data_IF_163745201029
#
_entry.id   IF_163745201029
#
_cell.length_a   1.000
_cell.length_b   1.000
_cell.length_c   1.000
_cell.angle_alpha   90.00
_cell.angle_beta   90.00
_cell.angle_gamma   90.00
#
_symmetry.space_group_name_H-M   'P 1'
#
loop_
_entity.id
_entity.type
_entity.pdbx_description
1 polymer ?
#
# COMPACT_ATOMS: atom_id res chain seq x y z
N UNK A 1 12.61 10.83 -37.28
CA UNK A 1 12.05 10.87 -36.25
C UNK A 1 11.34 9.70 -36.06
N UNK A 2 11.66 8.43 -34.70
CA UNK A 2 10.60 7.20 -34.63
C UNK A 2 10.28 7.60 -33.55
N UNK A 3 8.84 7.62 -33.52
CA UNK A 3 7.79 7.78 -32.56
C UNK A 3 8.08 6.51 -31.89
N UNK A 4 9.05 6.04 -30.81
CA UNK A 4 8.27 4.55 -30.17
C UNK A 4 7.14 4.70 -29.31
N UNK A 5 5.74 4.77 -29.94
CA UNK A 5 4.77 4.60 -29.03
C UNK A 5 4.79 3.22 -27.94
N UNK A 6 5.09 3.46 -26.92
CA UNK A 6 4.94 2.60 -25.82
C UNK A 6 3.49 1.65 -25.71
N UNK A 7 3.51 0.50 -25.89
CA UNK A 7 2.48 -0.47 -25.81
C UNK A 7 1.26 0.18 -24.56
N UNK A 8 0.06 0.18 -25.02
CA UNK A 8 -0.63 0.50 -23.80
C UNK A 8 -1.29 -0.31 -22.75
N UNK A 9 -0.92 0.53 -21.52
CA UNK A 9 -1.27 -0.07 -20.24
C UNK A 9 -3.00 -1.24 -20.78
N UNK A 10 -2.67 -2.72 -20.52
CA UNK A 10 -3.89 -3.37 -20.39
C UNK A 10 -4.98 -3.11 -19.48
N UNK A 11 -5.21 -2.19 -18.71
CA UNK A 11 -5.37 -1.43 -17.76
C UNK A 11 -5.18 -0.33 -17.35
N UNK A 12 -5.89 1.00 -17.98
CA UNK A 12 -6.43 2.30 -17.80
C UNK A 12 -6.84 2.77 -16.46
N UNK A 13 -5.91 3.24 -16.00
CA UNK A 13 -5.40 3.42 -14.68
C UNK A 13 -6.01 4.99 -14.84
N UNK A 14 -6.92 5.38 -13.98
CA UNK A 14 -7.63 6.75 -13.93
C UNK A 14 -6.30 8.19 -13.31
N UNK A 15 -6.45 9.27 -13.85
CA UNK A 15 -5.60 10.48 -13.71
C UNK A 15 -5.77 10.58 -12.13
N UNK A 16 -5.20 10.82 -11.64
CA UNK A 16 -4.65 11.32 -10.34
C UNK A 16 -4.99 12.93 -10.24
N UNK A 17 -6.11 13.02 -8.96
CA UNK A 17 -6.75 14.38 -8.53
C UNK A 17 -5.51 15.53 -8.34
N UNK A 18 -3.93 15.29 -7.79
CA UNK A 18 -2.93 15.68 -8.23
C UNK A 18 -1.56 15.06 -7.68
N UNK A 19 -0.75 14.77 -7.94
CA UNK A 19 0.42 14.73 -7.78
C UNK A 19 0.97 14.72 -6.02
N UNK A 20 1.07 14.10 -5.95
CA UNK A 20 1.53 13.87 -4.02
C UNK A 20 3.30 13.42 -4.16
N UNK A 21 3.80 14.10 -4.24
CA UNK A 21 5.59 13.33 -4.16
C UNK A 21 5.93 12.94 -2.84
N UNK A 22 6.74 11.65 -3.06
CA UNK A 22 7.14 10.44 -1.84
C UNK A 22 8.89 11.01 -1.31
N UNK A 23 9.57 11.49 -2.19
CA UNK A 23 10.65 11.53 -1.98
C UNK A 23 11.43 12.00 -0.56
N UNK A 24 10.58 13.23 0.05
CA UNK A 24 11.03 13.83 1.26
C UNK A 24 10.34 12.88 2.44
N UNK A 25 9.14 12.10 1.98
CA UNK A 25 8.45 11.75 3.03
C UNK A 25 9.11 11.00 3.66
N UNK A 26 8.22 10.83 5.38
CA UNK A 26 8.37 10.12 6.43
C UNK A 26 7.22 9.05 6.67
N UNK A 27 7.38 7.76 6.47
CA UNK A 27 6.18 6.91 6.46
C UNK A 27 5.38 6.94 7.56
N UNK A 28 6.17 6.99 8.75
CA UNK A 28 5.80 7.53 9.88
C UNK A 28 4.92 8.58 10.33
N UNK A 29 5.56 9.22 9.61
CA UNK A 29 4.37 10.96 9.92
C UNK A 29 3.03 10.90 9.02
N UNK A 30 3.30 9.39 8.78
CA UNK A 30 1.09 9.14 7.21
C UNK A 30 0.23 9.36 7.91
N UNK A 31 0.23 8.96 9.57
CA UNK A 31 -0.74 8.21 10.33
C UNK A 31 -0.43 9.53 11.70
N UNK A 32 -2.12 10.28 12.06
CA UNK A 32 -1.95 11.16 13.05
C UNK A 32 -2.05 10.02 14.49
N UNK A 33 -1.72 10.37 15.64
CA UNK A 33 -2.47 9.57 16.80
C UNK A 33 -3.81 9.66 17.10
N UNK A 34 -4.38 10.06 16.34
CA UNK A 34 -5.93 9.95 16.44
C UNK A 34 -6.28 8.60 15.19
N UNK A 35 -5.46 8.50 14.44
CA UNK A 35 -5.50 7.40 13.53
C UNK A 35 -5.00 6.38 13.87
N UNK A 36 -3.51 6.28 14.09
CA UNK A 36 -3.24 5.19 15.09
C UNK A 36 -3.79 4.45 16.15
N UNK A 37 -4.81 5.11 16.93
CA UNK A 37 -5.42 4.54 17.95
C UNK A 37 -6.85 4.09 17.26
N UNK A 38 -7.52 4.81 16.16
CA UNK A 38 -8.42 4.25 15.35
C UNK A 38 -7.75 2.58 14.50
N UNK A 39 -6.64 2.49 14.29
CA UNK A 39 -6.13 1.37 14.05
C UNK A 39 -5.81 0.21 15.05
N UNK A 40 -5.55 0.73 16.11
CA UNK A 40 -4.93 0.36 17.04
C UNK A 40 -3.53 -0.21 17.63
N UNK A 41 -3.26 0.69 16.44
CA UNK A 41 -1.41 0.43 16.48
C UNK A 41 -0.96 1.20 18.34
N UNK A 42 -0.02 0.24 18.63
CA UNK A 42 0.54 0.22 19.88
C UNK A 42 2.25 0.43 19.57
N UNK A 43 2.89 0.19 18.59
CA UNK A 43 4.12 0.69 18.44
C UNK A 43 4.05 0.82 16.69
N UNK A 44 5.02 2.16 16.69
CA UNK A 44 5.63 2.29 15.07
C UNK A 44 7.24 1.96 15.02
N UNK A 45 7.53 1.81 13.74
CA UNK A 45 8.88 1.83 13.92
C UNK A 45 9.46 2.21 12.30
N UNK A 46 9.97 3.28 12.26
CA UNK A 46 10.75 3.84 10.84
C UNK A 46 12.09 2.46 10.47
N UNK A 47 11.51 2.05 8.88
CA UNK A 47 12.63 1.30 8.48
C UNK A 47 12.82 1.42 7.16
N UNK A 48 13.84 0.38 6.76
CA UNK A 48 13.61 0.80 4.75
C UNK A 48 13.78 -0.97 4.56
N UNK A 49 12.57 -0.75 3.31
CA UNK A 49 12.54 -2.03 2.91
C UNK A 49 13.67 -3.30 2.22
N UNK A 50 13.79 -4.10 2.72
CA UNK A 50 14.91 -5.72 2.15
C UNK A 50 14.12 -5.75 0.89
N UNK A 51 13.09 -5.87 0.53
CA UNK A 51 12.40 -6.53 -0.94
C UNK A 51 13.12 -6.44 -2.17
N UNK A 52 13.58 -7.13 -2.67
CA UNK A 52 14.11 -6.95 -4.20
C UNK A 52 13.77 -6.16 -4.56
N UNK A 53 12.41 -5.97 -5.05
CA UNK A 53 11.30 -5.10 -5.91
C UNK A 53 11.61 -3.55 -5.52
N UNK A 54 11.67 -3.22 -4.10
CA UNK A 54 11.87 -2.05 -3.71
C UNK A 54 12.90 -2.00 -2.79
N UNK A 55 13.92 -2.17 -3.14
CA UNK A 55 15.02 -1.85 -1.85
C UNK A 55 15.31 -0.66 -1.75
N UNK A 56 15.64 -0.76 -0.13
CA UNK A 56 16.35 0.81 0.16
C UNK A 56 14.59 1.58 0.37
N UNK A 57 13.19 1.35 -0.15
CA UNK A 57 12.50 2.62 -0.40
C UNK A 57 11.79 2.62 1.08
N UNK A 58 11.44 3.74 1.95
CA UNK A 58 11.19 4.36 3.01
C UNK A 58 9.81 3.54 3.82
N UNK A 59 10.37 2.85 5.13
CA UNK A 59 9.04 2.19 5.28
C UNK A 59 8.49 2.42 7.29
N UNK A 60 7.37 2.38 7.27
CA UNK A 60 6.88 2.18 8.83
C UNK A 60 6.00 1.17 8.75
N UNK A 61 6.58 0.33 10.25
CA UNK A 61 6.07 -0.86 10.49
C UNK A 61 4.89 -0.37 11.64
N UNK A 62 3.78 -1.33 11.77
CA UNK A 62 2.34 -0.12 12.58
C UNK A 62 2.48 -1.86 13.22
N UNK A 63 2.11 -2.01 14.56
CA UNK A 63 2.31 -3.26 15.27
C UNK A 63 0.94 -3.25 16.13
N UNK A 64 0.24 -3.60 16.18
CA UNK A 64 -0.77 -4.00 16.64
C UNK A 64 -0.71 -5.66 17.49
N UNK A 65 -0.37 -5.24 18.59
CA UNK A 65 0.12 -6.56 19.35
C UNK A 65 -0.50 -6.08 21.01
N UNK A 66 -1.19 -4.75 21.40
CA UNK A 66 -1.64 -5.71 22.92
C UNK A 66 -2.66 -6.40 23.01
N UNK A 67 -3.05 -6.66 21.76
CA UNK A 67 -4.43 -7.51 22.19
C UNK A 67 -4.97 -8.43 21.06
N UNK A 68 -4.88 -9.60 20.69
CA UNK A 68 -5.11 -10.69 20.01
C UNK A 68 -6.29 -9.95 19.37
N UNK A 69 -6.69 -10.42 18.15
CA UNK A 69 -5.93 -11.16 16.70
C UNK A 69 -4.47 -10.00 16.58
N UNK A 70 -3.50 -10.50 16.93
CA UNK A 70 -2.11 -9.56 16.29
C UNK A 70 -2.21 -9.63 15.01
N UNK A 71 -1.79 -8.31 14.38
CA UNK A 71 -1.42 -8.38 13.16
C UNK A 71 -0.31 -6.62 13.20
N UNK A 72 -0.06 -6.36 11.82
CA UNK A 72 0.87 -5.66 11.30
C UNK A 72 0.34 -4.46 10.23
N UNK A 73 0.59 -3.80 9.89
CA UNK A 73 0.68 -2.46 8.63
C UNK A 73 1.65 -1.96 8.19
N UNK A 74 2.21 -2.04 7.39
CA UNK A 74 3.74 -1.76 6.51
C UNK A 74 3.35 -0.70 5.38
N UNK A 75 3.52 0.73 5.84
CA UNK A 75 3.71 2.23 5.49
C UNK A 75 4.92 2.04 4.36
N UNK A 76 4.89 1.65 3.06
CA UNK A 76 6.08 2.48 2.23
C UNK A 76 5.78 3.33 1.04
N UNK A 77 7.02 4.45 1.27
CA UNK A 77 7.02 5.31 0.34
C UNK A 77 8.20 4.71 -0.61
N UNK A 78 7.29 4.03 -2.31
CA UNK A 78 7.98 3.74 -2.83
C UNK A 78 8.21 5.35 -4.45
N UNK A 79 9.20 5.61 -4.76
CA UNK A 79 9.89 6.33 -5.45
C UNK A 79 10.00 5.60 -6.62
N UNK A 80 10.06 4.75 -6.82
CA UNK A 80 11.11 3.85 -7.86
C UNK A 80 10.18 3.01 -8.92
N UNK A 81 9.00 2.67 -9.23
CA UNK A 81 8.08 2.58 -9.78
C UNK A 81 6.76 2.99 -9.47
N UNK A 82 5.47 2.28 -10.04
CA UNK A 82 4.06 3.14 -10.08
C UNK A 82 3.43 1.94 -9.99
N UNK A 83 1.60 2.27 -9.78
CA UNK A 83 1.00 0.98 -9.73
C UNK A 83 1.34 -0.47 -10.94
N UNK A 84 1.45 0.13 -11.95
CA UNK A 84 0.76 -0.40 -13.38
C UNK A 84 1.25 -1.79 -13.04
N UNK A 85 2.77 -2.10 -13.35
CA UNK A 85 3.08 -3.61 -12.88
C UNK A 85 2.15 -4.68 -12.02
N UNK A 86 1.60 -4.06 -10.70
CA UNK A 86 0.56 -5.19 -9.98
C UNK A 86 -0.50 -5.24 -11.14
N UNK A 87 -0.84 -4.23 -11.92
CA UNK A 87 -2.42 -4.55 -12.47
C UNK A 87 -2.22 -5.26 -13.87
N UNK A 88 -0.86 -5.59 -14.45
CA UNK A 88 -0.61 -5.71 -15.77
C UNK A 88 0.01 -7.01 -16.01
N UNK A 89 -0.81 -7.93 -14.71
CA UNK A 89 0.10 -9.52 -14.60
C UNK A 89 1.45 -9.97 -14.58
N UNK A 90 2.54 -8.90 -14.46
CA UNK A 90 4.47 -8.54 -14.46
C UNK A 90 4.10 -9.36 -13.30
N UNK A 91 3.11 -9.73 -12.21
CA UNK A 91 3.32 -9.69 -10.46
C UNK A 91 2.27 -11.15 -10.03
N UNK A 92 2.85 -11.78 -9.26
CA UNK A 92 2.37 -12.85 -9.34
C UNK A 92 1.99 -13.02 -8.16
N UNK A 93 0.71 -12.24 -8.54
CA UNK A 93 -0.64 -11.16 -7.07
C UNK A 93 -1.85 -11.84 -8.19
N UNK A 94 -2.87 -11.83 -7.45
CA UNK A 94 -4.43 -11.36 -7.42
C UNK A 94 -4.50 -10.15 -7.42
N UNK A 95 -4.55 -9.45 -8.44
CA UNK A 95 -5.09 -7.63 -8.14
C UNK A 95 -6.15 -7.52 -9.14
N UNK A 96 -6.45 -5.86 -8.18
CA UNK A 96 -7.92 -5.36 -8.83
C UNK A 96 -7.58 -3.89 -8.94
N UNK A 97 -7.97 -2.96 -9.83
CA UNK A 97 -8.15 -1.65 -9.82
C UNK A 97 -8.96 -1.51 -8.93
N UNK A 98 -8.70 -0.65 -7.69
CA UNK A 98 -9.82 -0.03 -7.44
C UNK A 98 -9.17 1.40 -6.83
N UNK A 99 -10.19 2.97 -6.42
CA UNK A 99 -9.99 4.08 -6.20
C UNK A 99 -10.13 4.17 -4.59
N UNK A 100 -8.81 4.78 -4.11
CA UNK A 100 -8.87 5.29 -2.37
C UNK A 100 -8.73 7.27 -2.40
N UNK A 101 -10.02 7.59 -1.74
CA UNK A 101 -9.92 9.13 -1.76
C UNK A 101 -9.53 9.56 -3.37
N UNK A 102 -10.04 9.25 -4.70
CA UNK A 102 -9.85 9.45 -5.75
C UNK A 102 -8.86 9.26 -6.75
N UNK A 103 -7.90 8.85 -6.26
CA UNK A 103 -6.39 8.18 -6.72
C UNK A 103 -6.83 6.71 -7.46
N UNK A 104 -6.27 6.58 -8.41
CA UNK A 104 -6.06 5.30 -8.97
C UNK A 104 -5.22 4.38 -8.00
N UNK A 105 -5.81 2.82 -7.64
CA UNK A 105 -4.66 2.48 -6.83
C UNK A 105 -5.43 0.74 -7.19
N UNK A 106 -4.07 0.04 -7.09
CA UNK A 106 -4.11 -1.30 -7.29
C UNK A 106 -4.00 -2.35 -5.41
N UNK A 107 -5.16 -3.03 -5.47
CA UNK A 107 -5.72 -4.07 -4.23
C UNK A 107 -5.42 -5.30 -4.65
N UNK A 108 -4.23 -5.89 -3.66
CA UNK A 108 -3.67 -7.53 -4.38
C UNK A 108 -3.17 -8.20 -2.81
N UNK A 109 -3.01 -9.02 -3.74
CA UNK A 109 -2.40 -10.38 -2.50
C UNK A 109 -2.08 -11.46 -3.51
N UNK A 110 -0.89 -12.55 -2.55
CA UNK A 110 -0.59 -13.49 -3.42
C UNK A 110 -1.34 -14.54 -3.42
N UNK A 111 -1.67 -15.24 -4.54
CA UNK A 111 -2.56 -16.60 -4.87
C UNK A 111 -1.94 -17.88 -4.25
N UNK A 112 -2.75 -18.68 -2.92
CA UNK A 112 -2.28 -19.99 -3.02
C UNK A 112 -2.54 -20.41 -1.17
N UNK A 113 -2.61 -19.02 -0.65
CA UNK A 113 -2.63 -19.25 0.69
C UNK A 113 -4.14 -20.18 1.80
N UNK A 114 -4.39 -20.41 0.96
CA UNK A 114 -6.23 -20.90 0.71
C UNK A 114 -7.08 -20.34 1.50
N UNK A 115 -7.70 -20.81 2.34
CA UNK A 115 -9.24 -19.87 2.98
C UNK A 115 -8.27 -18.31 3.53
N UNK A 116 -6.97 -18.43 4.47
CA UNK A 116 -6.42 -17.97 5.74
C UNK A 116 -5.35 -17.28 4.69
N UNK A 117 -5.38 -15.77 4.36
CA UNK A 117 -4.65 -14.80 3.39
C UNK A 117 -3.16 -14.16 5.09
N UNK A 118 -2.34 -14.61 4.61
CA UNK A 118 -1.15 -14.10 5.55
C UNK A 118 -1.28 -12.14 5.15
N UNK A 119 -1.67 -12.22 4.22
CA UNK A 119 -1.26 -10.29 3.67
C UNK A 119 -2.36 -10.05 2.95
N UNK A 120 -2.93 -8.42 2.86
CA UNK A 120 -3.14 -8.04 1.67
C UNK A 120 -2.83 -6.34 0.94
N UNK A 121 -2.45 -6.08 0.02
CA UNK A 121 -1.50 -4.82 0.04
C UNK A 121 -2.13 -4.10 -1.03
N UNK A 122 -2.72 -2.74 -0.56
CA UNK A 122 -3.09 -1.40 -1.01
C UNK A 122 -2.03 -0.63 -1.34
N UNK A 123 -2.27 -0.14 -3.08
CA UNK A 123 -0.99 0.46 -3.65
C UNK A 123 -1.39 1.67 -4.07
N UNK A 124 -1.25 2.94 -3.86
CA UNK A 124 -1.86 3.97 -4.38
C UNK A 124 -1.13 5.12 -5.51
N UNK A 125 -1.68 5.24 -6.57
CA UNK A 125 -0.41 6.10 -7.59
C UNK A 125 -0.83 7.44 -7.27
N UNK A 126 0.39 7.84 -6.62
CA UNK A 126 0.32 9.20 -5.71
C UNK A 126 0.82 10.20 -6.59
N UNK A 127 2.27 9.98 -7.65
CA UNK A 127 2.96 10.31 -8.56
C UNK A 127 3.15 9.56 -9.66
N UNK A 128 4.06 10.64 -11.10
CA UNK A 128 4.13 9.33 -12.08
C UNK A 128 5.55 8.81 -10.98
N UNK A 129 5.82 7.44 -11.35
CA UNK A 129 6.40 6.49 -11.09
C UNK A 129 6.97 6.28 -9.54
N UNK A 130 5.72 6.48 -9.06
CA UNK A 130 5.59 6.51 -7.49
C UNK A 130 4.42 5.86 -6.90
N UNK A 131 4.63 4.86 -5.62
CA UNK A 131 3.23 4.65 -5.26
C UNK A 131 3.39 4.29 -3.73
N UNK A 132 2.19 4.89 -2.90
CA UNK A 132 1.98 4.68 -0.98
C UNK A 132 1.30 3.57 -1.33
N UNK A 133 2.43 2.88 -0.66
CA UNK A 133 2.03 1.25 -0.50
C UNK A 133 1.72 0.90 0.86
N UNK A 134 0.39 0.40 1.15
CA UNK A 134 0.01 -0.27 2.45
C UNK A 134 -0.02 -1.67 2.27
N UNK A 135 0.29 -2.53 3.37
CA UNK A 135 -0.16 -3.65 3.69
C UNK A 135 -0.73 -3.71 5.09
N UNK A 136 -1.23 -4.56 5.29
CA UNK A 136 -2.09 -5.11 6.45
C UNK A 136 -1.50 -7.02 6.27
N UNK A 137 -1.40 -7.61 7.26
CA UNK A 137 -0.11 -9.01 7.75
C UNK A 137 -0.91 -9.08 8.93
N UNK A 138 -1.15 -11.00 8.57
CA UNK A 138 -2.12 -11.31 9.73
C UNK A 138 -0.82 -11.64 10.76
N UNK A 139 -0.33 -11.62 11.78
CA UNK A 139 0.27 -12.17 12.35
C UNK A 139 -0.22 -13.51 13.56
N UNK A 140 -1.61 -13.21 13.71
CA UNK A 140 -1.86 -14.46 14.52
C UNK A 140 -3.09 -15.39 13.20
N UNK A 141 -2.07 -16.57 13.11
CA UNK A 141 -2.61 -17.47 12.31
C UNK A 141 -3.82 -17.92 12.56
N UNK A 142 -5.02 -17.66 10.74
CA UNK A 142 -6.37 -18.15 10.57
C UNK A 142 -7.19 -17.67 11.38
N UNK A 143 -6.70 -15.81 11.69
CA UNK A 143 -7.85 -15.07 12.90
C UNK A 143 -8.51 -14.36 11.65
N UNK A 144 -7.93 -13.76 10.14
CA UNK A 144 -8.23 -12.75 9.58
C UNK A 144 -8.47 -13.83 7.92
N UNK A 145 -10.00 -13.56 7.52
CA UNK A 145 -10.32 -13.71 6.20
C UNK A 145 -8.96 -12.84 5.05
N UNK A 146 -9.14 -12.92 3.63
CA UNK A 146 -8.40 -11.91 2.80
C UNK A 146 -9.08 -10.90 2.69
N UNK A 147 -10.35 -10.65 2.04
CA UNK A 147 -11.00 -9.57 2.44
C UNK A 147 -11.02 -8.63 3.33
N UNK A 148 -10.73 -9.29 4.84
CA UNK A 148 -10.79 -8.73 5.76
C UNK A 148 -9.52 -7.74 5.97
N UNK A 149 -7.91 -8.65 5.30
CA UNK A 149 -7.04 -7.95 5.39
C UNK A 149 -6.94 -6.99 4.40
N UNK A 150 -7.27 -7.23 3.09
CA UNK A 150 -7.37 -6.50 2.33
C UNK A 150 -8.26 -4.95 2.57
N UNK A 151 -9.53 -5.12 3.14
CA UNK A 151 -10.39 -4.14 3.75
C UNK A 151 -9.71 -2.65 4.53
N UNK A 152 -8.92 -3.95 5.58
CA UNK A 152 -8.04 -3.08 6.80
C UNK A 152 -6.35 -2.52 5.57
N UNK A 153 -6.27 -3.04 4.66
CA UNK A 153 -5.07 -2.11 3.85
C UNK A 153 -5.24 -1.15 3.52
N UNK A 154 -7.06 -1.17 2.71
CA UNK A 154 -7.58 0.26 2.47
C UNK A 154 -8.00 0.89 3.36
N UNK A 155 -8.05 0.53 4.18
CA UNK A 155 -9.00 1.36 5.66
C UNK A 155 -7.46 2.34 5.88
N UNK A 156 -6.19 1.91 6.56
CA UNK A 156 -5.10 2.57 6.48
C UNK A 156 -4.81 2.92 5.23
N UNK A 157 -4.61 2.86 4.05
CA UNK A 157 -4.14 3.75 2.94
C UNK A 157 -4.67 4.92 2.64
N UNK A 158 -6.16 4.56 3.02
CA UNK A 158 -7.08 5.91 2.63
C UNK A 158 -6.51 6.75 4.15
N UNK A 159 -6.68 6.56 5.14
CA UNK A 159 -6.20 7.38 6.48
C UNK A 159 -4.64 7.86 6.16
N UNK A 160 -3.37 7.05 5.53
CA UNK A 160 -2.62 7.60 5.26
C UNK A 160 -2.61 8.68 4.24
N UNK A 161 -3.25 8.34 3.01
CA UNK A 161 -3.27 9.75 1.73
C UNK A 161 -3.78 10.22 2.61
N UNK A 162 -5.00 10.86 2.85
CA UNK A 162 -5.58 11.44 3.95
C UNK A 162 -4.60 12.55 4.50
N UNK A 163 -3.70 11.90 5.40
CA UNK A 163 -2.58 13.03 5.67
C UNK A 163 -1.70 13.59 4.98
N UNK A 164 -1.34 12.50 3.93
CA UNK A 164 -0.23 12.91 3.14
C UNK A 164 -0.84 14.14 2.30
N UNK A 165 -1.87 14.39 1.61
CA UNK A 165 -2.87 15.49 1.17
C UNK A 165 -2.82 16.50 2.08
N UNK A 166 -3.29 16.63 3.27
CA UNK A 166 -3.54 17.65 4.04
C UNK A 166 -1.54 17.89 4.41
N UNK A 167 -0.33 17.56 4.06
CA UNK A 167 0.58 18.03 4.42
C UNK A 167 1.15 18.18 3.03
N UNK A 168 0.43 18.63 2.20
CA UNK A 168 1.14 19.65 0.93
C UNK A 168 0.54 20.77 0.31
#
# INVERSE_FOLDING_TARGET
>A
MSNTTAPAPTVEIPPRPADLQLDAVDPCTLLTADQLKQLKVDRTRSTTSKSEVFPGAKQCVLNVSAQEPFHDYNISAVTTEGIGPWLTGKRNVEAELVSVGGYGAARYFTPGDGPNSVDCTTTIDVAPGQQLMVSADAVSPLTFTQEQLCQMSEEAAGLALATLRASR
#
